data_IF_136652485385
#
_entry.id   IF_136652485385
#
_cell.length_a   1.000
_cell.length_b   1.000
_cell.length_c   1.000
_cell.angle_alpha   90.00
_cell.angle_beta   90.00
_cell.angle_gamma   90.00
#
_symmetry.space_group_name_H-M   'P 1'
#
loop_
_entity.id
_entity.type
_entity.pdbx_description
1 polymer ?
#
# COMPACT_ATOMS: atom_id res chain seq x y z
N UNK A 1 -2.19 22.02 26.17
CA UNK A 1 -2.80 22.79 24.79
C UNK A 1 -2.44 21.28 23.75
N UNK A 2 -3.08 20.94 23.07
CA UNK A 2 -2.94 20.20 21.75
C UNK A 2 -2.45 18.36 21.64
N UNK A 3 -3.10 17.46 22.64
CA UNK A 3 -2.90 16.70 22.51
C UNK A 3 -3.80 15.70 21.23
N UNK A 4 -5.05 16.74 20.95
CA UNK A 4 -5.98 15.71 19.76
C UNK A 4 -5.02 15.87 18.11
N UNK A 5 -4.44 16.10 17.68
CA UNK A 5 -3.65 16.13 16.34
C UNK A 5 -3.03 14.73 16.33
N UNK A 6 -2.08 14.56 17.59
CA UNK A 6 -1.08 13.43 16.83
C UNK A 6 -1.64 11.86 16.87
N UNK A 7 -2.85 11.64 17.83
CA UNK A 7 -3.70 10.70 17.99
C UNK A 7 -4.52 10.34 16.75
N UNK A 8 -5.11 11.48 16.02
CA UNK A 8 -5.73 11.64 14.78
C UNK A 8 -4.52 11.38 13.72
N UNK A 9 -3.35 11.71 13.53
CA UNK A 9 -2.27 11.45 12.53
C UNK A 9 -2.19 9.80 13.07
N UNK A 10 -1.60 9.16 13.81
CA UNK A 10 -1.49 7.76 14.65
C UNK A 10 -2.31 6.74 13.99
N UNK A 11 -3.65 7.05 14.38
CA UNK A 11 -4.99 6.48 13.38
C UNK A 11 -5.00 6.30 12.18
N UNK A 12 -4.51 7.67 11.54
CA UNK A 12 -4.48 7.57 10.09
C UNK A 12 -3.15 6.54 9.46
N UNK A 13 -2.28 6.89 10.44
CA UNK A 13 -0.71 6.06 9.78
C UNK A 13 -1.20 4.51 10.34
N UNK A 14 -1.78 4.00 11.42
CA UNK A 14 -2.48 2.61 11.58
C UNK A 14 -2.56 1.98 10.01
N UNK A 15 -4.08 2.75 10.03
CA UNK A 15 -4.66 2.17 8.70
C UNK A 15 -4.13 2.45 7.63
N UNK A 16 -2.92 3.12 7.39
CA UNK A 16 -2.41 3.39 6.15
C UNK A 16 -1.76 1.75 6.38
N UNK A 17 -1.10 1.42 7.37
CA UNK A 17 -0.54 0.56 7.04
C UNK A 17 -1.05 -0.91 7.03
N UNK A 18 -2.37 -0.83 7.59
CA UNK A 18 -3.56 -2.39 7.17
C UNK A 18 -3.38 -2.16 5.84
N UNK A 19 -3.65 -0.89 5.39
CA UNK A 19 -3.83 -1.28 3.52
C UNK A 19 -2.53 -1.90 2.47
N UNK A 20 -1.30 -1.16 3.35
CA UNK A 20 -0.16 -1.44 2.88
C UNK A 20 -0.05 -3.07 3.19
N UNK A 21 -0.46 -3.65 4.34
CA UNK A 21 -0.02 -5.26 4.26
C UNK A 21 -1.15 -6.01 2.84
N UNK A 22 -2.99 -5.26 3.33
CA UNK A 22 -3.22 -5.91 2.47
C UNK A 22 -2.61 -6.15 0.85
N UNK A 23 -2.66 -5.37 0.32
CA UNK A 23 -1.71 -4.68 -1.29
C UNK A 23 -0.74 -5.40 -0.87
N UNK A 24 0.23 -5.70 -0.57
CA UNK A 24 1.40 -6.77 0.05
C UNK A 24 0.75 -8.07 -0.45
N UNK A 25 -0.12 -8.33 0.62
CA UNK A 25 -0.86 -9.85 0.30
C UNK A 25 -1.64 -10.04 -1.37
N UNK A 26 -1.57 -9.01 -2.01
CA UNK A 26 -2.64 -9.23 -3.11
C UNK A 26 -2.08 -9.33 -3.93
N UNK A 27 0.05 -8.44 -4.10
CA UNK A 27 1.22 -8.16 -4.49
C UNK A 27 1.45 -9.96 -4.80
N UNK A 28 1.87 -10.77 -3.95
CA UNK A 28 2.58 -12.04 -3.59
C UNK A 28 1.15 -13.02 -4.41
N UNK A 29 -0.13 -12.61 -4.56
CA UNK A 29 -0.98 -13.71 -4.76
C UNK A 29 -0.95 -13.24 -6.37
N UNK A 30 -1.14 -12.51 -6.83
CA UNK A 30 -0.91 -11.78 -8.60
C UNK A 30 0.79 -12.48 -8.77
N UNK A 31 1.60 -12.35 -8.14
CA UNK A 31 2.81 -13.14 -8.68
C UNK A 31 2.59 -14.51 -8.26
N UNK A 32 2.35 -15.28 -7.82
CA UNK A 32 2.04 -16.55 -8.07
C UNK A 32 1.87 -17.35 -8.84
N UNK A 33 0.02 -16.58 -8.97
CA UNK A 33 -0.60 -16.55 -10.14
C UNK A 33 0.42 -16.15 -11.60
N UNK A 34 1.23 -15.51 -11.94
CA UNK A 34 1.79 -14.74 -13.11
C UNK A 34 3.11 -15.92 -13.42
N UNK A 35 3.66 -16.31 -12.25
CA UNK A 35 4.28 -17.72 -12.03
C UNK A 35 3.49 -18.93 -12.75
N UNK A 36 2.52 -19.64 -12.13
CA UNK A 36 1.54 -20.52 -12.43
C UNK A 36 0.88 -20.43 -13.60
N UNK A 37 0.40 -19.26 -14.24
CA UNK A 37 -0.75 -19.36 -15.28
C UNK A 37 0.32 -19.41 -17.00
N UNK A 38 -0.38 -20.33 -17.64
CA UNK A 38 0.50 -20.68 -19.18
C UNK A 38 -0.61 -19.22 -19.92
N UNK A 39 -1.42 -18.25 -20.02
CA UNK A 39 -2.20 -17.84 -20.49
C UNK A 39 -1.72 -16.02 -20.55
N UNK A 40 -1.32 -16.17 -22.09
CA UNK A 40 -0.62 -14.55 -22.46
C UNK A 40 -1.13 -13.32 -21.77
N UNK A 41 -2.79 -13.37 -22.17
CA UNK A 41 -3.53 -12.32 -21.67
C UNK A 41 -3.66 -11.99 -20.29
N UNK A 42 -3.76 -12.99 -19.92
CA UNK A 42 -3.62 -13.27 -17.98
C UNK A 42 -2.79 -12.74 -17.79
N UNK A 43 -1.37 -13.31 -17.96
CA UNK A 43 -0.11 -12.56 -17.80
C UNK A 43 0.45 -11.02 -17.43
N UNK A 44 -0.52 -10.36 -18.86
CA UNK A 44 -0.49 -8.75 -19.06
C UNK A 44 -1.29 -8.48 -17.89
N UNK A 45 -2.45 -8.71 -17.70
CA UNK A 45 -3.11 -8.31 -16.67
C UNK A 45 -3.09 -8.16 -15.50
N UNK A 46 -2.50 -9.18 -15.03
CA UNK A 46 -1.43 -9.50 -13.85
C UNK A 46 -0.32 -8.72 -13.45
N UNK A 47 0.36 -7.90 -14.52
CA UNK A 47 1.52 -7.40 -14.68
C UNK A 47 0.94 -6.13 -14.56
N UNK A 48 -0.60 -5.72 -15.70
CA UNK A 48 -1.30 -4.63 -15.19
C UNK A 48 -1.61 -4.22 -13.78
N UNK A 49 -1.73 -5.21 -13.02
CA UNK A 49 -2.42 -5.14 -11.44
C UNK A 49 -1.73 -4.53 -10.14
N UNK A 50 -0.11 -5.73 -10.96
CA UNK A 50 0.82 -5.26 -10.28
C UNK A 50 2.00 -4.06 -9.81
N UNK A 51 1.75 -3.61 -11.37
CA UNK A 51 2.20 -2.30 -11.42
C UNK A 51 1.21 -1.22 -10.75
N UNK A 52 -0.12 -1.28 -11.20
CA UNK A 52 -1.10 -0.18 -9.80
C UNK A 52 -0.98 -0.81 -8.60
N UNK A 53 -1.00 -1.62 -8.17
CA UNK A 53 -0.47 -1.88 -6.62
C UNK A 53 0.89 -1.59 -6.25
N UNK A 54 2.00 -1.49 -7.23
CA UNK A 54 3.57 -0.96 -6.61
C UNK A 54 3.10 0.75 -6.31
N UNK A 55 2.20 1.11 -7.53
CA UNK A 55 2.49 2.74 -7.41
C UNK A 55 1.30 3.27 -6.30
N UNK A 56 0.28 2.36 -5.61
CA UNK A 56 -0.57 2.59 -4.70
C UNK A 56 0.23 2.28 -3.42
N UNK A 57 1.08 1.18 -3.17
CA UNK A 57 1.93 1.21 -2.11
C UNK A 57 3.33 2.41 -1.96
N UNK A 58 3.23 2.71 -2.83
CA UNK A 58 4.55 3.61 -2.80
C UNK A 58 3.80 5.29 -2.38
N UNK A 59 2.39 5.49 -3.02
CA UNK A 59 1.24 6.45 -2.53
C UNK A 59 1.34 6.89 -0.92
N UNK A 60 0.57 5.59 -0.61
CA UNK A 60 0.50 4.97 0.83
C UNK A 60 1.88 5.17 1.66
N UNK A 61 2.63 5.04 1.22
CA UNK A 61 4.45 5.08 1.89
C UNK A 61 4.46 6.72 2.13
N UNK A 62 4.57 7.82 0.65
CA UNK A 62 4.91 9.13 0.83
C UNK A 62 3.94 9.57 1.91
N UNK A 63 2.11 8.89 1.69
CA UNK A 63 1.11 9.59 2.93
C UNK A 63 1.75 9.74 4.23
N UNK A 64 2.12 8.16 4.75
CA UNK A 64 2.72 7.89 5.92
C UNK A 64 3.50 8.60 6.23
N UNK A 65 4.75 9.17 5.45
CA UNK A 65 5.90 10.21 5.63
C UNK A 65 5.64 11.13 5.84
N UNK A 66 4.43 11.97 5.56
CA UNK A 66 3.79 13.21 5.68
C UNK A 66 3.04 13.00 7.10
N UNK A 67 2.34 12.67 7.42
CA UNK A 67 1.70 12.32 8.39
C UNK A 67 2.28 12.33 9.67
N UNK A 68 3.59 11.79 9.86
CA UNK A 68 4.81 11.21 10.35
C UNK A 68 5.21 12.69 10.69
N UNK A 69 6.25 13.13 9.75
CA UNK A 69 6.96 14.62 9.85
C UNK A 69 6.08 15.73 10.21
N UNK A 70 4.15 16.19 10.39
CA UNK A 70 3.58 16.35 11.01
C UNK A 70 3.23 16.47 12.28
N UNK A 71 3.70 15.07 13.04
CA UNK A 71 3.48 15.30 14.25
C UNK A 71 5.08 15.17 15.61
N UNK A 72 6.08 15.60 14.65
CA UNK A 72 6.86 15.86 15.42
C UNK A 72 7.92 17.56 15.70
N UNK A 73 6.46 18.03 16.39
CA UNK A 73 6.76 19.86 16.56
C UNK A 73 5.63 19.80 17.71
#
# INVERSE_FOLDING_TARGET
MYSGSVKNNERKIENLQEQLRIYHGQFEAYQAELWSTSDQSRKRFIKSEMDWLDREKQDIQRRISKLRASGGY
#
